data_IF_824649732139
#
_entry.id   IF_824649732139
#
_cell.length_a   1.000
_cell.length_b   1.000
_cell.length_c   1.000
_cell.angle_alpha   90.00
_cell.angle_beta   90.00
_cell.angle_gamma   90.00
#
_symmetry.space_group_name_H-M   'P 1'
#
loop_
_entity.id
_entity.type
_entity.pdbx_description
1 polymer ?
#
# COMPACT_ATOMS: atom_id res chain seq x y z
N UNK A 1 -11.93 -63.61 -9.96
CA UNK A 1 -12.69 -63.10 -8.95
C UNK A 1 -11.47 -61.54 -8.89
N UNK A 2 -12.16 -60.68 -9.54
CA UNK A 2 -11.67 -59.21 -9.67
C UNK A 2 -13.14 -58.45 -9.77
N UNK A 3 -13.39 -57.73 -8.36
CA UNK A 3 -14.50 -56.72 -8.43
C UNK A 3 -14.24 -55.68 -9.09
N UNK A 4 -14.50 -54.99 -9.99
CA UNK A 4 -13.92 -53.99 -10.85
C UNK A 4 -15.10 -52.91 -9.85
N UNK A 5 -14.49 -52.00 -9.29
CA UNK A 5 -15.58 -51.81 -9.14
C UNK A 5 -16.17 -50.59 -9.52
N UNK A 6 -17.19 -50.53 -9.81
CA UNK A 6 -18.41 -49.69 -10.77
C UNK A 6 -18.26 -48.20 -10.01
N UNK A 7 -17.26 -47.14 -10.54
CA UNK A 7 -17.45 -45.73 -10.18
C UNK A 7 -18.25 -45.64 -10.52
N UNK A 8 -19.83 -44.86 -10.21
CA UNK A 8 -21.02 -44.20 -10.06
C UNK A 8 -20.42 -42.95 -11.28
N UNK A 9 -20.10 -42.85 -11.96
CA UNK A 9 -20.39 -41.38 -12.73
C UNK A 9 -21.08 -40.69 -13.11
N UNK A 10 -21.12 -39.59 -11.94
CA UNK A 10 -22.87 -38.95 -11.91
C UNK A 10 -22.40 -37.55 -13.14
N UNK A 11 -21.49 -37.79 -13.62
CA UNK A 11 -21.62 -36.93 -15.09
C UNK A 11 -21.07 -37.74 -15.91
N UNK A 12 -21.47 -37.36 -17.21
CA UNK A 12 -21.12 -37.88 -17.99
C UNK A 12 -19.87 -37.59 -18.65
N UNK A 13 -18.73 -37.94 -19.40
CA UNK A 13 -17.02 -37.41 -19.96
C UNK A 13 -17.82 -36.18 -20.29
N UNK A 14 -18.28 -35.73 -21.63
CA UNK A 14 -19.04 -34.77 -22.35
C UNK A 14 -18.96 -33.55 -21.09
N UNK A 15 -19.67 -33.70 -20.39
CA UNK A 15 -20.41 -32.71 -19.04
C UNK A 15 -19.14 -32.63 -18.47
N UNK A 16 -18.21 -33.49 -17.73
CA UNK A 16 -17.06 -32.59 -17.01
C UNK A 16 -16.10 -32.29 -17.41
N UNK A 17 -15.48 -32.55 -19.05
CA UNK A 17 -14.83 -31.69 -19.88
C UNK A 17 -15.53 -30.13 -19.91
N UNK A 18 -16.58 -30.01 -20.01
CA UNK A 18 -17.25 -28.85 -20.69
C UNK A 18 -17.29 -27.71 -18.68
N UNK A 19 -17.63 -28.30 -17.79
CA UNK A 19 -17.42 -27.50 -16.35
C UNK A 19 -15.98 -27.45 -16.21
N UNK A 20 -14.93 -28.30 -16.36
CA UNK A 20 -13.51 -28.37 -16.12
C UNK A 20 -13.01 -26.95 -17.21
N UNK A 21 -13.67 -26.82 -18.40
CA UNK A 21 -12.98 -25.34 -19.25
C UNK A 21 -14.06 -24.14 -18.82
N UNK A 22 -15.08 -24.66 -18.40
CA UNK A 22 -15.53 -23.30 -17.66
C UNK A 22 -15.11 -23.13 -16.51
N UNK A 23 -14.64 -23.50 -15.73
CA UNK A 23 -13.63 -23.63 -14.62
C UNK A 23 -12.20 -22.81 -15.04
N UNK A 24 -11.80 -22.94 -15.49
CA UNK A 24 -10.55 -22.62 -16.15
C UNK A 24 -10.94 -21.25 -16.83
N UNK A 25 -11.57 -21.31 -17.66
CA UNK A 25 -12.17 -20.39 -18.13
C UNK A 25 -12.72 -18.85 -17.25
N UNK A 26 -13.42 -19.44 -16.40
CA UNK A 26 -13.61 -18.60 -15.10
C UNK A 26 -12.25 -18.29 -14.61
N UNK A 27 -11.41 -19.43 -14.23
CA UNK A 27 -9.96 -18.71 -12.96
C UNK A 27 -9.01 -17.80 -13.84
N UNK A 28 -9.20 -18.02 -15.19
CA UNK A 28 -8.25 -17.26 -16.42
C UNK A 28 -8.70 -15.76 -16.29
N UNK A 29 -10.17 -15.69 -16.62
CA UNK A 29 -10.74 -14.20 -16.17
C UNK A 29 -10.65 -13.07 -15.15
N UNK A 30 -10.73 -13.96 -13.97
CA UNK A 30 -10.39 -13.49 -12.08
C UNK A 30 -9.19 -13.64 -12.05
N UNK A 31 -8.03 -13.99 -12.62
CA UNK A 31 -6.37 -14.01 -12.71
C UNK A 31 -6.09 -12.71 -13.65
N UNK A 32 -7.01 -12.60 -14.86
CA UNK A 32 -6.64 -10.97 -15.30
C UNK A 32 -7.27 -10.06 -14.84
N UNK A 33 -8.68 -10.28 -13.86
CA UNK A 33 -8.91 -8.94 -13.11
C UNK A 33 -8.11 -8.57 -11.84
N UNK A 34 -7.78 -9.61 -11.29
CA UNK A 34 -6.69 -9.57 -9.98
C UNK A 34 -4.82 -8.80 -10.51
N UNK A 35 -4.87 -9.27 -11.68
CA UNK A 35 -3.46 -8.59 -12.06
C UNK A 35 -3.53 -7.44 -12.93
N UNK A 36 -4.77 -6.67 -12.90
CA UNK A 36 -4.97 -5.24 -13.28
C UNK A 36 -4.53 -4.39 -12.26
N UNK A 37 -4.73 -4.70 -11.09
CA UNK A 37 -4.47 -4.27 -9.58
C UNK A 37 -3.00 -3.61 -9.72
N UNK A 38 -1.69 -4.64 -10.54
CA UNK A 38 -0.85 -4.65 -10.25
C UNK A 38 -0.07 -4.04 -11.49
N UNK A 39 -0.41 -3.17 -12.37
CA UNK A 39 -0.36 -2.06 -13.38
C UNK A 39 0.76 -1.14 -12.90
N UNK A 40 0.13 -0.66 -11.99
CA UNK A 40 0.42 0.59 -11.72
C UNK A 40 2.21 -0.34 -10.75
N UNK A 41 2.27 -1.17 -10.51
CA UNK A 41 3.91 -1.95 -9.64
C UNK A 41 4.94 -1.75 -11.28
N UNK A 42 4.16 -2.71 -12.50
CA UNK A 42 4.63 -2.39 -13.66
C UNK A 42 5.51 -1.07 -13.85
N UNK A 43 5.11 -0.04 -13.83
CA UNK A 43 4.90 1.45 -14.30
C UNK A 43 6.35 2.20 -13.11
N UNK A 44 5.97 1.61 -11.92
CA UNK A 44 6.49 2.11 -10.43
C UNK A 44 8.35 1.68 -10.76
N UNK A 45 7.95 0.08 -11.15
CA UNK A 45 9.21 -0.55 -11.61
C UNK A 45 10.44 0.48 -12.31
N UNK A 46 8.96 0.26 -13.54
CA UNK A 46 10.18 1.41 -15.09
C UNK A 46 11.08 2.31 -14.82
N UNK A 47 10.11 3.38 -13.83
CA UNK A 47 10.50 4.98 -13.13
C UNK A 47 11.93 4.57 -12.48
N UNK A 48 11.85 3.50 -11.73
CA UNK A 48 12.91 2.99 -10.36
C UNK A 48 14.14 2.65 -11.02
N UNK A 49 13.51 1.56 -11.95
CA UNK A 49 14.60 1.28 -12.48
C UNK A 49 15.32 2.14 -13.20
N UNK A 50 14.97 2.96 -13.93
CA UNK A 50 15.17 3.86 -15.03
C UNK A 50 16.36 5.35 -14.59
N UNK A 51 15.72 5.27 -13.54
CA UNK A 51 16.59 6.38 -12.41
C UNK A 51 17.33 5.79 -11.71
N UNK A 52 17.94 4.65 -11.51
CA UNK A 52 18.68 3.56 -10.19
C UNK A 52 19.96 3.06 -11.51
N UNK A 53 19.35 2.96 -12.99
CA UNK A 53 19.95 2.14 -14.25
C UNK A 53 21.56 2.77 -14.27
N UNK A 54 21.84 3.72 -13.85
CA UNK A 54 23.26 4.20 -14.39
C UNK A 54 24.10 4.21 -12.52
N UNK A 55 23.62 4.61 -11.87
CA UNK A 55 24.01 3.79 -10.41
C UNK A 55 24.63 2.44 -10.54
N UNK A 56 23.77 1.96 -11.46
CA UNK A 56 23.86 0.28 -11.08
C UNK A 56 25.20 -0.03 -11.91
N UNK A 57 25.07 0.54 -12.72
CA UNK A 57 25.99 0.31 -14.24
C UNK A 57 27.64 1.06 -13.33
N UNK A 58 27.49 1.93 -12.93
CA UNK A 58 28.68 2.24 -12.16
C UNK A 58 28.76 1.41 -11.19
N UNK A 59 28.36 0.67 -10.39
CA UNK A 59 28.53 -0.48 -8.91
C UNK A 59 29.05 -1.61 -9.80
N UNK A 60 28.43 -2.37 -10.97
CA UNK A 60 28.92 -2.96 -11.42
C UNK A 60 29.80 -3.27 -12.08
N UNK A 61 29.78 -2.08 -12.98
CA UNK A 61 31.12 -2.05 -14.04
C UNK A 61 32.91 -1.33 -13.26
N UNK A 62 32.84 -0.01 -12.63
CA UNK A 62 33.50 0.86 -11.98
C UNK A 62 34.26 0.16 -10.52
N UNK A 63 32.56 -0.54 -9.49
CA UNK A 63 33.37 -0.78 -8.45
C UNK A 63 33.59 -2.12 -8.05
N UNK A 64 33.39 -3.47 -9.09
CA UNK A 64 33.45 -4.72 -9.33
C UNK A 64 32.32 -5.71 -8.62
N UNK A 65 31.02 -4.62 -7.91
CA UNK A 65 30.24 -5.32 -6.90
C UNK A 65 29.79 -6.99 -8.25
N UNK A 66 29.79 -7.65 -7.18
CA UNK A 66 28.55 -9.34 -7.23
C UNK A 66 27.40 -8.29 -7.94
N UNK A 67 26.85 -8.65 -9.14
CA UNK A 67 25.15 -8.76 -9.91
C UNK A 67 24.68 -8.24 -8.63
N UNK A 68 24.10 -9.38 -7.71
CA UNK A 68 23.43 -10.09 -6.91
C UNK A 68 23.34 -8.77 -5.58
N UNK A 69 24.58 -8.08 -5.42
CA UNK A 69 24.72 -7.26 -4.13
C UNK A 69 24.33 -5.98 -4.89
N UNK A 70 24.96 -5.51 -5.90
CA UNK A 70 24.40 -4.63 -6.62
C UNK A 70 23.15 -4.28 -6.63
N UNK A 71 22.28 -4.84 -7.26
CA UNK A 71 20.70 -5.23 -6.75
C UNK A 71 19.92 -4.86 -5.82
N UNK A 72 20.59 -5.69 -4.84
CA UNK A 72 20.06 -5.31 -3.06
C UNK A 72 20.55 -3.65 -2.52
N UNK A 73 21.62 -3.42 -3.12
CA UNK A 73 22.17 -2.36 -2.48
C UNK A 73 21.06 -0.91 -3.84
N UNK A 74 20.62 -1.34 -4.82
CA UNK A 74 19.86 -0.19 -5.42
C UNK A 74 18.09 -0.17 -5.05
N UNK A 75 17.84 -1.33 -4.52
CA UNK A 75 16.52 -2.04 -3.92
C UNK A 75 16.38 -1.00 -2.90
N UNK A 76 17.31 -1.36 -1.51
CA UNK A 76 17.15 -0.86 -0.32
C UNK A 76 17.79 0.65 -0.58
N UNK A 77 18.56 1.36 -1.34
CA UNK A 77 18.44 2.85 -1.53
C UNK A 77 17.90 3.45 -1.84
N UNK A 78 16.78 2.83 -3.01
CA UNK A 78 15.70 3.66 -3.49
C UNK A 78 14.53 3.81 -2.45
N UNK A 79 14.62 2.44 -1.64
CA UNK A 79 13.37 2.26 -0.61
C UNK A 79 13.76 4.33 0.37
N UNK A 80 14.95 3.48 0.79
CA UNK A 80 14.79 4.71 1.68
C UNK A 80 15.03 6.16 1.11
N UNK A 81 15.22 6.45 0.16
CA UNK A 81 15.07 8.04 -0.83
C UNK A 81 13.72 8.42 -1.29
N UNK A 82 12.52 6.91 -1.48
CA UNK A 82 11.93 7.77 -1.30
C UNK A 82 10.71 7.54 -0.10
N UNK A 83 11.82 6.91 1.28
CA UNK A 83 10.69 6.64 2.33
C UNK A 83 10.99 8.12 3.11
N UNK A 84 12.31 8.70 3.00
CA UNK A 84 12.95 9.73 4.04
C UNK A 84 11.79 11.03 3.58
N UNK A 85 11.39 11.24 2.62
CA UNK A 85 10.62 12.79 2.30
C UNK A 85 9.00 12.35 3.88
N UNK A 86 8.59 11.20 3.54
CA UNK A 86 7.46 11.14 4.60
C UNK A 86 7.75 10.98 5.61
N UNK A 87 8.88 10.26 6.37
CA UNK A 87 9.26 10.03 7.34
C UNK A 87 9.75 11.91 7.94
N UNK A 88 10.19 12.44 6.83
CA UNK A 88 10.65 14.01 7.40
C UNK A 88 9.24 14.46 7.95
N UNK A 89 8.23 14.79 6.85
CA UNK A 89 6.68 15.25 7.01
C UNK A 89 5.92 14.64 8.18
N UNK A 90 6.09 13.38 8.14
CA UNK A 90 5.72 13.11 9.39
C UNK A 90 6.01 13.29 11.00
N UNK A 91 7.07 12.98 11.24
CA UNK A 91 8.22 13.75 12.52
C UNK A 91 7.67 15.26 12.67
N UNK A 92 7.60 15.93 12.10
CA UNK A 92 7.14 17.41 12.06
C UNK A 92 6.09 17.48 12.21
N UNK A 93 4.92 16.86 12.13
CA UNK A 93 3.78 17.16 12.35
C UNK A 93 3.40 16.41 13.60
N UNK A 94 3.59 15.14 13.95
CA UNK A 94 4.05 14.81 15.61
C UNK A 94 4.65 15.58 16.66
N UNK A 95 5.39 16.26 15.84
CA UNK A 95 6.68 17.06 16.78
C UNK A 95 5.23 18.46 16.94
N UNK A 96 4.74 19.01 16.38
CA UNK A 96 3.99 20.30 16.35
C UNK A 96 2.80 19.81 17.77
N UNK A 97 1.95 18.56 17.14
CA UNK A 97 0.99 18.03 18.02
C UNK A 97 1.49 17.38 19.43
N UNK A 98 2.28 17.47 19.57
CA UNK A 98 2.96 17.39 21.11
C UNK A 98 3.69 18.65 21.38
N UNK A 99 3.67 19.67 20.78
CA UNK A 99 4.17 20.69 21.16
C UNK A 99 2.74 21.09 21.76
N UNK A 100 1.49 21.23 21.12
CA UNK A 100 0.04 21.91 21.58
C UNK A 100 -0.07 21.14 22.91
N UNK A 101 -0.05 19.92 22.70
CA UNK A 101 -1.10 19.30 23.86
C UNK A 101 -0.10 19.50 25.21
N UNK A 102 1.14 20.11 25.18
CA UNK A 102 1.92 20.27 26.37
C UNK A 102 1.41 21.52 27.25
N UNK A 103 0.68 22.43 26.43
CA UNK A 103 0.07 23.29 27.14
C UNK A 103 -1.31 23.02 27.49
N UNK A 104 -1.67 22.33 27.66
CA UNK A 104 -3.33 22.74 28.21
C UNK A 104 -4.28 23.68 28.82
N UNK A 105 -3.59 24.57 29.41
CA UNK A 105 -4.14 25.64 29.71
C UNK A 105 -4.25 26.66 28.95
N UNK A 106 -3.18 26.77 28.05
CA UNK A 106 -3.56 27.48 26.63
C UNK A 106 -4.49 27.39 25.42
N UNK A 107 -4.26 25.77 25.83
CA UNK A 107 -5.55 24.71 24.49
C UNK A 107 -6.99 25.28 24.69
N UNK A 108 -7.14 25.38 26.29
CA UNK A 108 -8.42 25.27 26.89
C UNK A 108 -9.34 26.68 26.77
N UNK A 109 -7.83 27.84 26.80
CA UNK A 109 -8.89 28.85 26.59
C UNK A 109 -8.84 29.49 25.37
N UNK A 110 -8.10 28.47 24.32
CA UNK A 110 -8.44 28.92 22.89
C UNK A 110 -9.22 27.94 22.17
N UNK A 111 -9.58 27.04 22.65
CA UNK A 111 -11.23 26.38 22.53
C UNK A 111 -12.35 27.08 22.93
N UNK A 112 -12.10 27.70 24.72
CA UNK A 112 -13.24 28.64 24.77
C UNK A 112 -13.66 30.20 24.12
N UNK A 113 -12.53 30.41 24.23
CA UNK A 113 -12.66 31.61 22.68
C UNK A 113 -13.26 31.05 21.54
N UNK A 114 -12.93 30.50 20.74
CA UNK A 114 -13.39 29.60 19.70
C UNK A 114 -14.65 29.77 19.36
N UNK A 115 -15.19 28.79 20.55
CA UNK A 115 -16.76 28.56 21.39
C UNK A 115 -17.75 29.18 21.73
N UNK A 116 -17.04 30.43 21.86
CA UNK A 116 -17.72 31.50 22.32
C UNK A 116 -17.98 32.20 21.38
N UNK A 117 -17.18 32.41 20.49
CA UNK A 117 -16.86 33.24 19.33
C UNK A 117 -17.75 32.92 18.14
N UNK A 118 -17.69 31.44 18.14
CA UNK A 118 -18.28 30.79 17.19
C UNK A 118 -20.04 30.52 17.62
N UNK A 119 -20.01 29.89 18.63
CA UNK A 119 -21.45 30.38 19.58
C UNK A 119 -22.14 31.44 19.15
N UNK A 120 -21.74 32.18 19.57
CA UNK A 120 -22.52 34.09 19.18
C UNK A 120 -22.56 34.55 18.03
N UNK A 121 -21.57 34.28 17.17
CA UNK A 121 -21.68 34.62 15.53
C UNK A 121 -22.71 33.74 14.95
N UNK A 122 -22.16 32.98 14.90
CA UNK A 122 -22.67 31.34 14.00
C UNK A 122 -23.78 30.36 14.38
N UNK A 123 -24.33 30.42 15.67
CA UNK A 123 -25.51 29.86 16.25
C UNK A 123 -25.08 28.31 16.50
N UNK A 124 -23.99 28.52 16.82
CA UNK A 124 -23.28 26.82 17.11
C UNK A 124 -22.67 26.58 18.08
N UNK A 125 -23.24 26.80 19.54
CA UNK A 125 -22.85 26.06 20.69
C UNK A 125 -22.19 24.71 20.62
N UNK A 126 -20.85 24.68 21.18
CA UNK A 126 -20.79 23.28 21.36
C UNK A 126 -19.95 22.66 20.05
N UNK A 127 -18.94 23.80 18.93
CA UNK A 127 -18.63 23.74 17.49
C UNK A 127 -17.51 22.40 18.33
N UNK A 128 -16.69 22.77 18.65
CA UNK A 128 -15.58 22.72 19.38
C UNK A 128 -15.67 20.58 20.20
N UNK A 129 -16.58 20.31 20.88
CA UNK A 129 -16.95 19.27 21.09
C UNK A 129 -17.27 18.14 19.88
N UNK A 130 -18.34 18.74 19.62
CA UNK A 130 -18.99 18.36 18.24
C UNK A 130 -17.92 17.92 17.16
N UNK A 131 -17.07 18.91 16.77
CA UNK A 131 -15.73 18.89 16.20
C UNK A 131 -15.23 17.55 16.44
N UNK A 132 -14.88 17.25 17.88
CA UNK A 132 -13.87 16.44 18.10
C UNK A 132 -14.22 15.21 18.21
N UNK A 133 -15.77 14.96 18.60
CA UNK A 133 -16.60 13.95 18.77
C UNK A 133 -16.85 13.43 16.79
N UNK A 134 -16.60 14.57 15.83
CA UNK A 134 -17.31 13.77 14.46
C UNK A 134 -15.20 13.70 14.17
N UNK A 135 -13.74 13.75 14.32
CA UNK A 135 -13.35 13.55 14.04
C UNK A 135 -12.47 11.84 14.68
N UNK A 136 -13.34 12.04 16.39
CA UNK A 136 -13.05 10.31 16.69
C UNK A 136 -14.00 9.30 15.64
N UNK A 137 -15.06 9.61 15.32
CA UNK A 137 -16.00 8.96 14.82
C UNK A 137 -15.32 8.53 13.35
N UNK A 138 -15.00 9.71 12.94
CA UNK A 138 -14.09 9.73 11.65
C UNK A 138 -12.80 8.70 11.14
N UNK A 139 -11.89 8.97 12.57
CA UNK A 139 -10.91 8.42 13.25
C UNK A 139 -11.22 6.34 13.08
N UNK A 140 -12.09 6.49 14.05
CA UNK A 140 -12.64 5.36 14.49
C UNK A 140 -13.42 4.70 12.82
N UNK A 141 -13.66 4.83 12.00
CA UNK A 141 -14.60 4.54 10.75
C UNK A 141 -13.37 4.39 9.79
N UNK A 142 -11.98 5.36 9.35
CA UNK A 142 -11.09 5.68 8.72
C UNK A 142 -9.45 4.17 9.16
N UNK A 143 -9.58 4.07 10.07
CA UNK A 143 -8.63 3.22 10.60
C UNK A 143 -8.67 1.92 10.52
N UNK A 144 -9.64 1.04 9.94
CA UNK A 144 -9.62 -0.10 9.18
C UNK A 144 -9.25 0.28 7.81
N UNK A 145 -9.71 1.04 6.98
CA UNK A 145 -9.63 1.34 5.45
C UNK A 145 -8.62 1.54 5.32
N UNK A 146 -7.73 2.49 6.40
CA UNK A 146 -6.78 2.90 6.13
C UNK A 146 -5.27 2.07 6.14
N UNK A 147 -5.56 0.83 6.96
CA UNK A 147 -4.57 -0.60 7.68
C UNK A 147 -4.68 -0.91 5.19
N UNK A 148 -5.94 -1.37 5.44
CA UNK A 148 -6.50 -2.05 4.07
C UNK A 148 -5.72 -1.85 3.12
N UNK A 149 -5.88 -0.08 2.85
CA UNK A 149 -4.80 0.66 1.93
C UNK A 149 -3.74 0.49 1.85
N UNK A 150 -2.76 0.30 3.23
CA UNK A 150 -0.93 0.17 3.19
C UNK A 150 -1.19 -0.81 3.07
N UNK A 151 -1.97 -2.13 3.80
CA UNK A 151 -1.57 -3.85 3.07
C UNK A 151 -1.67 -3.61 1.79
N UNK A 152 -2.24 -2.88 0.80
CA UNK A 152 -2.45 -3.02 -0.82
C UNK A 152 -1.60 -2.62 -1.30
N UNK A 153 -1.15 -1.45 -0.53
CA UNK A 153 0.25 -0.38 -1.49
C UNK A 153 1.39 -1.25 -1.12
N UNK A 154 1.93 -2.25 -0.12
CA UNK A 154 2.47 -3.06 0.52
C UNK A 154 2.98 -3.77 -0.40
N UNK A 155 1.81 -4.44 -0.71
CA UNK A 155 1.78 -5.74 -1.67
C UNK A 155 2.00 -4.87 -3.16
N UNK A 156 1.63 -3.96 -3.33
CA UNK A 156 2.16 -3.31 -4.82
C UNK A 156 3.56 -3.02 -4.78
N UNK A 157 4.08 -2.32 -3.74
CA UNK A 157 5.28 -1.97 -3.81
C UNK A 157 6.41 -3.31 -3.55
N UNK A 158 5.97 -4.25 -2.71
CA UNK A 158 6.85 -5.86 -2.55
C UNK A 158 6.79 -6.07 -4.06
N UNK A 159 5.89 -5.92 -5.03
CA UNK A 159 5.57 -6.87 -6.72
C UNK A 159 6.94 -5.84 -7.37
N UNK A 160 6.61 -4.58 -7.15
CA UNK A 160 7.28 -3.28 -7.76
C UNK A 160 8.80 -4.12 -7.77
N UNK A 161 9.18 -4.19 -6.48
CA UNK A 161 10.48 -4.23 -6.51
C UNK A 161 10.77 -5.29 -7.03
N UNK A 162 10.10 -6.49 -6.78
CA UNK A 162 10.01 -7.99 -7.74
C UNK A 162 10.56 -7.73 -8.62
N UNK A 163 10.00 -6.66 -9.85
CA UNK A 163 10.06 -6.76 -11.04
C UNK A 163 11.62 -5.69 -11.05
N UNK A 164 11.88 -4.76 -10.14
CA UNK A 164 13.01 -4.03 -10.19
C UNK A 164 13.92 -5.12 -10.32
N UNK A 165 14.17 -5.85 -9.06
CA UNK A 165 15.34 -6.71 -8.91
C UNK A 165 15.52 -7.47 -10.58
N UNK A 166 14.53 -7.79 -11.09
CA UNK A 166 14.40 -8.80 -12.20
C UNK A 166 15.07 -7.47 -13.67
N UNK A 167 14.83 -6.52 -13.75
CA UNK A 167 15.43 -5.69 -14.61
C UNK A 167 16.75 -4.96 -14.44
N UNK A 168 17.17 -4.95 -13.31
CA UNK A 168 18.62 -5.03 -13.17
C UNK A 168 19.28 -5.58 -13.06
N UNK A 169 18.96 -6.91 -12.42
CA UNK A 169 19.79 -8.30 -12.43
C UNK A 169 20.02 -9.03 -14.04
N UNK A 170 19.22 -8.68 -14.59
CA UNK A 170 19.35 -8.91 -16.26
C UNK A 170 20.01 -8.05 -17.45
N UNK A 171 21.07 -7.09 -16.39
CA UNK A 171 22.33 -5.91 -17.24
C UNK A 171 23.34 -6.96 -17.01
#
# INVERSE_FOLDING_TARGET
>A
MIHQKRYIMIYNDKQRKLILLGLIFFLGVFILFALKDFVTSVIGSVIVYTLFKPLYIHFTNKSHWNRKAAALTIIVLSFFIILIPFFSVSWMLIGKIIQFRSNPEEINLVIEKIDNYVGVNFNQPDFIPNMLNRLETWLAGSFPSAISRALHILLLVIVMYFIVFFYVYSL
#
